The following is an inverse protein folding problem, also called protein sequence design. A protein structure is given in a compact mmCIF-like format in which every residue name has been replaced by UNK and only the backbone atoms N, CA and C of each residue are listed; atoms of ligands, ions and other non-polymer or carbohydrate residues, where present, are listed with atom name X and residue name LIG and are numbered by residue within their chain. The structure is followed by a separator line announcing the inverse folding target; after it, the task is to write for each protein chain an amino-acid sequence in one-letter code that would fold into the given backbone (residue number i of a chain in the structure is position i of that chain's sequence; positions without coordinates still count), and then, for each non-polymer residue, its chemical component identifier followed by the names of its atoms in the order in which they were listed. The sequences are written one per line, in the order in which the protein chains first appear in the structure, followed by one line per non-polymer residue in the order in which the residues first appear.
data_IF_927320497831
#
_entry.id   IF_927320497831
#
_cell.length_a   1.000
_cell.length_b   1.000
_cell.length_c   1.000
_cell.angle_alpha   90.00
_cell.angle_beta   90.00
_cell.angle_gamma   90.00
#
_symmetry.space_group_name_H-M   'P 1'
#
loop_
_entity.id
_entity.type
_entity.pdbx_description
1 polymer ?
#
# COMPACT_ATOMS: atom_id res chain seq x y z
N UNK A 1 -44.85 -48.71 -31.34
CA UNK A 1 -44.48 -47.87 -30.77
C UNK A 1 -42.88 -48.59 -30.61
N UNK A 2 -41.91 -47.20 -31.33
CA UNK A 2 -40.79 -46.79 -30.70
C UNK A 2 -40.54 -45.16 -30.55
N UNK A 3 -40.27 -45.23 -28.71
CA UNK A 3 -39.38 -44.10 -28.33
C UNK A 3 -37.84 -43.95 -28.84
N UNK A 4 -37.15 -43.02 -29.51
CA UNK A 4 -36.00 -42.84 -29.67
C UNK A 4 -35.15 -42.26 -28.31
N UNK A 5 -34.58 -43.10 -26.91
CA UNK A 5 -34.06 -42.43 -26.56
C UNK A 5 -33.24 -41.36 -26.82
N UNK A 6 -33.23 -39.94 -26.76
CA UNK A 6 -32.10 -38.86 -26.84
C UNK A 6 -31.60 -39.17 -25.33
N UNK A 7 -30.41 -39.61 -25.56
CA UNK A 7 -28.89 -39.49 -24.79
C UNK A 7 -28.47 -38.00 -24.49
N UNK A 8 -28.97 -37.35 -23.39
CA UNK A 8 -28.35 -35.94 -23.61
C UNK A 8 -27.47 -35.69 -22.34
N UNK A 9 -26.29 -36.33 -22.86
CA UNK A 9 -24.88 -36.37 -22.10
C UNK A 9 -24.44 -34.76 -21.34
N UNK A 10 -25.24 -34.35 -20.23
CA UNK A 10 -24.62 -33.08 -19.57
C UNK A 10 -23.49 -33.10 -19.05
N UNK A 11 -22.52 -32.84 -19.81
CA UNK A 11 -21.04 -32.78 -19.23
C UNK A 11 -21.04 -31.68 -17.79
N UNK A 12 -21.50 -32.22 -16.68
CA UNK A 12 -21.36 -32.03 -15.57
C UNK A 12 -19.94 -31.41 -15.37
N UNK A 13 -19.47 -30.18 -15.59
CA UNK A 13 -18.64 -29.28 -15.19
C UNK A 13 -17.94 -29.40 -13.65
N UNK A 14 -17.42 -30.71 -13.16
CA UNK A 14 -16.85 -30.94 -11.89
C UNK A 14 -15.47 -29.78 -11.50
N UNK A 15 -15.98 -29.16 -10.04
CA UNK A 15 -15.28 -27.87 -10.23
C UNK A 15 -14.11 -28.80 -9.31
N UNK A 16 -12.92 -28.88 -10.29
CA UNK A 16 -11.74 -29.24 -10.02
C UNK A 16 -11.05 -28.28 -8.87
N UNK A 17 -11.51 -29.04 -7.38
CA UNK A 17 -10.86 -28.53 -6.40
C UNK A 17 -9.00 -28.23 -5.94
N UNK A 18 -8.67 -29.35 -6.59
CA UNK A 18 -6.67 -29.29 -6.87
C UNK A 18 -6.68 -28.13 -8.07
N UNK A 19 -7.60 -28.36 -9.21
CA UNK A 19 -6.47 -27.00 -10.43
C UNK A 19 -7.05 -26.06 -9.70
N UNK A 20 -8.11 -25.66 -8.88
CA UNK A 20 -8.91 -24.25 -8.50
C UNK A 20 -7.59 -23.96 -7.01
N UNK A 21 -7.17 -24.63 -6.15
CA UNK A 21 -6.13 -24.75 -5.32
C UNK A 21 -4.61 -24.40 -5.51
N UNK A 22 -4.17 -25.24 -7.22
CA UNK A 22 -2.98 -24.92 -7.45
C UNK A 22 -3.03 -23.87 -8.24
N UNK A 23 -4.19 -23.06 -9.11
CA UNK A 23 -4.12 -22.03 -9.30
C UNK A 23 -4.31 -20.73 -8.43
N UNK A 24 -4.65 -20.96 -7.32
CA UNK A 24 -5.06 -19.94 -5.84
C UNK A 24 -3.49 -19.86 -5.53
N UNK A 25 -3.14 -20.94 -5.02
CA UNK A 25 -1.37 -20.63 -4.75
C UNK A 25 -0.52 -20.54 -5.69
N UNK A 26 -0.93 -20.65 -6.76
CA UNK A 26 0.26 -20.03 -7.67
C UNK A 26 0.25 -18.51 -8.03
N UNK A 27 -0.85 -17.93 -8.29
CA UNK A 27 -1.35 -16.61 -7.76
C UNK A 27 -0.69 -16.10 -6.73
N UNK A 28 -0.88 -16.52 -5.68
CA UNK A 28 -0.89 -16.11 -4.77
C UNK A 28 1.18 -16.23 -4.05
N UNK A 29 2.15 -16.82 -4.90
CA UNK A 29 3.20 -17.33 -4.56
C UNK A 29 3.84 -16.11 -5.60
N UNK A 30 3.48 -16.30 -6.97
CA UNK A 30 3.96 -15.29 -8.10
C UNK A 30 3.75 -14.03 -7.74
N UNK A 31 2.42 -13.36 -7.13
CA UNK A 31 2.00 -12.38 -6.38
C UNK A 31 3.09 -11.65 -4.82
N UNK A 32 3.52 -12.87 -4.79
CA UNK A 32 4.20 -12.35 -3.06
C UNK A 32 5.76 -11.97 -4.05
N UNK A 33 6.40 -12.73 -4.92
CA UNK A 33 7.35 -12.41 -5.66
C UNK A 33 7.19 -11.51 -6.08
N UNK A 34 6.47 -10.89 -6.72
CA UNK A 34 6.39 -9.47 -7.62
C UNK A 34 6.47 -8.41 -6.49
N UNK A 35 5.50 -9.13 -5.59
CA UNK A 35 6.14 -7.43 -4.42
C UNK A 35 6.94 -7.90 -3.79
N UNK A 36 7.72 -8.61 -3.46
CA UNK A 36 9.45 -8.65 -3.45
C UNK A 36 10.03 -7.80 -4.19
N UNK A 37 9.89 -8.19 -5.41
CA UNK A 37 10.82 -7.48 -6.31
C UNK A 37 10.67 -5.63 -6.43
N UNK A 38 9.38 -5.44 -6.65
CA UNK A 38 8.73 -3.98 -6.84
C UNK A 38 8.87 -3.44 -5.36
N UNK A 39 9.33 -3.68 -3.96
CA UNK A 39 9.28 -3.31 -2.97
C UNK A 39 10.95 -3.10 -3.01
N UNK A 40 11.82 -3.96 -3.01
CA UNK A 40 13.23 -3.58 -3.09
C UNK A 40 13.16 -2.40 -4.46
N UNK A 41 12.99 -2.91 -5.59
CA UNK A 41 13.39 -1.72 -6.39
C UNK A 41 12.82 -0.11 -6.08
N UNK A 42 11.60 0.25 -5.83
CA UNK A 42 10.83 1.32 -5.54
C UNK A 42 11.08 1.81 -4.10
N UNK A 43 11.59 1.03 -3.16
CA UNK A 43 12.24 1.49 -1.99
C UNK A 43 13.50 2.96 -1.92
N UNK A 44 14.14 3.35 -2.76
CA UNK A 44 14.81 4.53 -3.12
C UNK A 44 13.60 5.72 -3.36
N UNK A 45 12.62 5.62 -4.18
CA UNK A 45 11.44 6.64 -3.73
C UNK A 45 10.52 6.57 -2.75
N UNK A 46 10.67 5.49 -1.83
CA UNK A 46 10.11 5.35 -0.67
C UNK A 46 10.68 6.25 0.29
N UNK A 47 11.72 6.26 0.53
CA UNK A 47 12.69 6.76 1.47
C UNK A 47 12.60 8.22 1.21
N UNK A 48 12.92 8.79 -0.37
CA UNK A 48 12.79 9.85 -0.72
C UNK A 48 11.64 10.89 -0.29
N UNK A 49 10.62 9.84 -0.73
CA UNK A 49 9.11 10.67 0.02
C UNK A 49 9.15 10.49 1.55
N UNK A 50 9.36 9.71 2.19
CA UNK A 50 9.17 9.88 3.58
C UNK A 50 10.76 10.87 3.94
N UNK A 51 11.27 11.30 3.57
CA UNK A 51 12.45 12.57 3.78
C UNK A 51 11.59 13.79 3.55
N UNK A 52 10.44 13.83 2.24
CA UNK A 52 10.13 14.90 1.94
C UNK A 52 8.85 15.23 3.21
N UNK A 53 7.94 14.34 3.50
CA UNK A 53 7.31 14.53 4.30
C UNK A 53 8.16 14.93 5.59
N UNK A 54 8.87 14.45 6.21
CA UNK A 54 9.65 15.48 7.21
C UNK A 54 10.09 16.71 7.11
N UNK A 55 11.10 16.97 6.33
CA UNK A 55 11.86 17.86 5.85
C UNK A 55 11.13 19.30 5.08
N UNK A 56 10.01 19.06 3.82
CA UNK A 56 9.18 19.87 3.49
C UNK A 56 10.36 20.33 2.19
N UNK A 57 10.36 19.75 1.09
CA UNK A 57 11.62 19.94 -0.15
C UNK A 57 11.05 19.18 -1.00
N UNK A 58 11.29 19.94 -2.16
CA UNK A 58 11.39 18.74 -3.71
C UNK A 58 11.96 17.91 -4.00
N UNK A 59 11.81 16.59 -4.86
CA UNK A 59 12.24 15.52 -4.88
C UNK A 59 13.77 15.63 -5.42
N UNK A 60 14.45 16.44 -6.24
CA UNK A 60 15.44 16.59 -6.70
C UNK A 60 16.53 17.14 -5.41
N UNK A 61 16.28 17.70 -4.61
CA UNK A 61 16.89 17.92 -3.45
C UNK A 61 16.70 17.09 -2.72
N UNK A 62 15.68 16.10 -2.60
CA UNK A 62 15.71 15.34 -1.29
C UNK A 62 16.65 14.33 -2.21
N UNK A 63 16.69 13.43 -3.27
CA UNK A 63 17.40 12.91 -4.14
C UNK A 63 19.47 13.37 -3.65
N UNK A 64 19.50 14.45 -3.38
CA UNK A 64 20.35 14.56 -3.91
C UNK A 64 21.00 15.03 -2.12
N UNK A 65 20.23 15.60 -1.75
CA UNK A 65 20.51 15.05 -0.13
C UNK A 65 21.20 13.73 0.82
N UNK A 66 19.97 13.08 -0.09
CA UNK A 66 20.38 12.06 0.89
C UNK A 66 21.22 11.09 0.07
N UNK A 67 21.67 11.51 -1.58
CA UNK A 67 22.82 10.63 -2.05
C UNK A 67 24.35 11.14 -1.32
N UNK A 68 24.33 12.62 -0.65
CA UNK A 68 25.22 13.49 -0.03
C UNK A 68 25.37 12.21 1.23
N UNK A 69 24.43 12.35 1.82
CA UNK A 69 24.79 11.69 3.21
C UNK A 69 24.74 10.36 2.84
N UNK A 70 25.24 9.25 2.45
CA UNK A 70 25.72 7.94 2.63
C UNK A 70 25.34 6.70 1.12
N UNK A 71 25.72 8.08 -0.21
CA UNK A 71 25.31 7.06 -1.49
C UNK A 71 24.34 6.26 -1.56
N UNK A 72 24.52 5.39 -2.68
CA UNK A 72 23.79 4.37 -2.94
C UNK A 72 22.67 3.98 -1.84
N UNK A 73 23.49 3.24 -1.00
CA UNK A 73 23.26 2.57 0.70
C UNK A 73 22.18 3.79 1.00
N UNK A 74 22.19 4.95 1.41
CA UNK A 74 21.17 5.92 1.85
C UNK A 74 20.01 5.21 1.69
N UNK A 75 19.35 5.10 0.14
CA UNK A 75 18.14 5.02 0.20
C UNK A 75 17.25 3.68 0.14
N UNK A 76 17.94 2.79 0.58
CA UNK A 76 17.61 1.15 1.34
C UNK A 76 18.01 0.89 2.80
N UNK A 77 17.88 2.25 3.83
CA UNK A 77 17.93 2.23 4.89
C UNK A 77 16.63 2.02 5.43
N UNK A 78 15.93 0.77 6.03
CA UNK A 78 16.52 -0.29 6.54
C UNK A 78 16.08 -1.23 5.70
N UNK A 79 17.00 -2.09 5.59
CA UNK A 79 16.66 -3.41 4.94
C UNK A 79 15.26 -4.47 5.58
N UNK A 80 14.99 -4.02 6.78
CA UNK A 80 13.61 -4.47 7.71
C UNK A 80 12.29 -4.31 7.10
N UNK A 81 11.87 -4.32 5.47
CA UNK A 81 10.88 -4.31 5.14
C UNK A 81 9.58 -5.84 5.28
N UNK A 82 10.47 -6.71 5.44
CA UNK A 82 9.65 -8.13 5.31
C UNK A 82 8.13 -8.10 6.08
N UNK A 83 8.64 -7.81 7.43
CA UNK A 83 7.44 -7.52 8.65
C UNK A 83 6.18 -6.58 8.25
N UNK A 84 6.29 -5.62 7.48
CA UNK A 84 4.72 -4.70 7.33
C UNK A 84 4.63 -5.10 5.86
N UNK A 85 5.12 -5.70 4.92
CA UNK A 85 4.54 -6.39 3.75
C UNK A 85 3.70 -7.39 4.09
N UNK A 86 4.27 -8.83 4.39
CA UNK A 86 3.99 -10.15 5.24
C UNK A 86 2.59 -9.50 6.05
N UNK A 87 2.29 -8.56 7.35
CA UNK A 87 1.62 -8.42 8.24
C UNK A 87 0.51 -7.56 7.66
N UNK A 88 1.02 -6.82 5.82
CA UNK A 88 -0.38 -5.59 5.92
C UNK A 88 -1.04 -7.39 4.76
N UNK A 89 -0.54 -8.07 3.82
CA UNK A 89 -0.84 -9.21 2.88
C UNK A 89 -1.46 -10.27 4.08
N UNK A 90 -1.56 -10.61 5.24
CA UNK A 90 -1.89 -10.89 6.42
C UNK A 90 -3.33 -10.46 6.54
N UNK A 91 -3.79 -9.47 6.53
CA UNK A 91 -4.78 -8.27 6.64
C UNK A 91 -5.80 -8.29 6.19
N UNK A 92 -5.36 -8.03 5.23
CA UNK A 92 -6.23 -8.07 3.80
C UNK A 92 -6.66 -9.36 3.53
N UNK A 93 -6.08 -10.59 3.68
CA UNK A 93 -6.41 -11.57 3.15
C UNK A 93 -7.49 -12.20 4.84
N UNK A 94 -6.98 -11.97 6.09
CA UNK A 94 -8.23 -12.15 7.21
C UNK A 94 -9.34 -11.18 7.17
N UNK A 95 -9.25 -10.14 6.11
CA UNK A 95 -10.68 -8.83 5.67
C UNK A 95 -11.36 -9.81 4.85
N UNK A 96 -10.86 -9.84 3.91
CA UNK A 96 -11.51 -10.98 2.58
C UNK A 96 -11.72 -12.65 3.01
N UNK A 97 -11.68 -12.90 4.06
CA UNK A 97 -12.10 -14.43 4.87
C UNK A 97 -13.46 -14.11 5.17
N UNK A 98 -14.01 -13.30 6.04
CA UNK A 98 -14.84 -13.18 7.24
C UNK A 98 -16.16 -13.02 6.26
N UNK A 99 -16.66 -14.05 6.51
CA UNK A 99 -18.04 -14.31 5.85
C UNK A 99 -19.18 -13.21 6.59
N UNK A 100 -18.96 -12.38 7.85
CA UNK A 100 -19.54 -11.07 8.38
C UNK A 100 -19.57 -10.51 7.45
N UNK A 101 -19.36 -10.11 6.67
CA UNK A 101 -19.85 -9.16 5.46
C UNK A 101 -20.00 -9.48 3.71
N UNK A 102 -20.90 -10.61 4.18
CA UNK A 102 -21.54 -10.97 2.57
C UNK A 102 -22.59 -10.02 2.39
N UNK A 103 -23.44 -9.90 3.08
CA UNK A 103 -25.01 -9.54 3.39
C UNK A 103 -25.25 -7.95 3.12
N UNK A 104 -23.65 -7.16 3.51
CA UNK A 104 -24.02 -6.01 3.85
C UNK A 104 -23.99 -4.88 2.46
N UNK A 105 -24.50 -3.43 2.70
CA UNK A 105 -24.68 -2.81 1.27
C UNK A 105 -23.28 -2.50 1.65
N UNK A 106 -22.47 -2.29 0.05
CA UNK A 106 -21.20 -2.39 -0.54
C UNK A 106 -20.39 -0.76 0.54
N UNK A 107 -21.05 0.28 0.77
CA UNK A 107 -20.17 1.34 1.62
C UNK A 107 -20.41 0.60 3.03
N UNK A 108 -20.93 0.20 3.54
CA UNK A 108 -21.12 -0.35 4.99
C UNK A 108 -19.71 -1.54 5.13
N UNK A 109 -19.69 -2.36 3.76
CA UNK A 109 -18.27 -3.20 3.87
C UNK A 109 -17.52 -2.77 4.12
N UNK A 110 -17.11 -1.74 2.67
CA UNK A 110 -15.78 -0.77 3.03
C UNK A 110 -15.82 0.07 3.73
N UNK A 111 -16.84 0.53 4.65
CA UNK A 111 -16.35 1.09 5.72
C UNK A 111 -15.90 0.16 7.80
N UNK A 112 -16.30 -1.17 7.28
CA UNK A 112 -15.96 -2.02 8.30
C UNK A 112 -14.63 -2.42 7.93
N UNK A 113 -14.03 -2.68 6.57
CA UNK A 113 -12.87 -3.10 6.21
C UNK A 113 -11.74 -1.74 6.18
N UNK A 114 -12.06 -0.83 6.26
CA UNK A 114 -11.14 0.36 6.52
C UNK A 114 -11.05 0.78 7.98
N UNK A 115 -11.77 0.26 9.07
CA UNK A 115 -11.92 0.37 10.27
C UNK A 115 -10.91 -0.75 10.86
N UNK A 116 -11.46 -2.41 10.23
CA UNK A 116 -10.20 -2.79 10.41
C UNK A 116 -8.86 -2.79 10.27
N UNK A 117 -8.72 -2.69 9.01
CA UNK A 117 -7.22 -1.75 8.56
C UNK A 117 -6.76 -0.67 9.10
N UNK A 118 -7.45 0.27 9.59
CA UNK A 118 -6.64 0.98 10.49
C UNK A 118 -6.40 0.42 11.57
N UNK A 119 -7.52 -0.30 12.58
CA UNK A 119 -6.62 -0.54 13.78
C UNK A 119 -5.31 -2.10 13.60
N UNK A 120 -5.83 -2.54 12.52
CA UNK A 120 -4.14 -3.50 12.54
C UNK A 120 -3.12 -2.76 12.45
N UNK A 121 -3.12 -1.37 11.13
CA UNK A 121 -2.40 -0.21 11.45
C UNK A 121 -1.45 0.30 12.64
N UNK A 122 -2.07 0.29 13.42
CA UNK A 122 -1.86 0.14 14.52
C UNK A 122 -1.00 -0.77 15.10
N UNK A 123 -1.23 -2.00 15.40
CA UNK A 123 -0.53 -3.05 15.37
C UNK A 123 1.15 -2.76 14.62
N UNK A 124 1.17 -2.71 13.50
CA UNK A 124 2.65 -2.78 13.10
C UNK A 124 3.32 -0.81 13.03
N UNK A 125 2.44 -0.23 13.97
CA UNK A 125 3.15 1.16 13.82
C UNK A 125 4.54 1.57 14.36
N UNK A 126 4.85 0.65 15.23
CA UNK A 126 6.36 0.18 15.90
C UNK A 126 7.05 -0.25 14.86
N UNK A 127 7.03 -0.88 14.09
CA UNK A 127 7.85 -1.64 13.08
C UNK A 127 8.03 0.00 11.75
N UNK A 128 6.59 0.44 11.45
CA UNK A 128 6.78 1.37 10.81
C UNK A 128 7.06 2.69 11.43
N UNK A 129 7.35 3.09 12.53
CA UNK A 129 8.14 4.20 13.33
C UNK A 129 9.58 3.85 13.09
N UNK A 130 10.02 2.63 13.25
CA UNK A 130 11.77 2.23 13.28
C UNK A 130 11.86 2.41 12.10
N UNK A 131 11.24 2.12 10.87
CA UNK A 131 11.47 2.06 9.44
C UNK A 131 11.20 3.23 8.87
N UNK A 132 10.33 4.30 9.23
CA UNK A 132 10.02 5.68 8.38
C UNK A 132 11.50 6.32 9.58
N UNK A 133 11.91 6.36 10.90
CA UNK A 133 12.86 6.88 11.09
C UNK A 133 13.96 6.82 10.94
N UNK A 134 14.43 5.51 10.27
CA UNK A 134 15.41 4.68 9.48
C UNK A 134 15.59 5.78 8.25
N UNK A 135 14.36 6.01 7.64
CA UNK A 135 14.25 6.57 6.35
C UNK A 135 14.70 7.84 6.03
N UNK A 136 13.88 8.89 7.20
CA UNK A 136 14.30 9.94 7.28
C UNK A 136 15.95 10.35 8.08
N UNK A 137 16.09 9.70 9.13
CA UNK A 137 17.21 10.09 10.02
C UNK A 137 18.47 8.98 9.47
N UNK A 138 18.55 8.36 8.41
CA UNK A 138 20.17 7.65 7.95
C UNK A 138 20.50 6.56 9.26
N UNK A 139 21.67 6.98 9.50
CA UNK A 139 22.29 6.22 10.50
C UNK A 139 21.82 6.02 11.76
N UNK A 140 21.81 7.93 12.40
CA UNK A 140 21.05 8.32 13.41
C UNK A 140 20.05 7.79 14.16
N UNK A 141 19.17 7.12 12.89
CA UNK A 141 17.35 6.80 13.41
C UNK A 141 17.58 5.80 14.63
N UNK A 142 18.24 5.12 14.98
CA UNK A 142 18.33 3.99 15.80
C UNK A 142 18.36 4.51 17.40
N UNK A 143 19.43 5.46 16.93
CA UNK A 143 20.51 5.65 18.13
C UNK A 143 19.09 7.20 18.84
N UNK A 144 18.29 7.70 17.82
CA UNK A 144 17.57 8.80 17.71
C UNK A 144 16.10 7.60 18.60
N UNK A 145 15.52 6.76 18.23
CA UNK A 145 14.98 5.17 18.73
C UNK A 145 14.78 5.35 20.10
N UNK A 146 16.36 5.09 19.92
CA UNK A 146 16.81 4.17 21.76
C UNK A 146 16.95 4.80 22.91
N UNK A 147 17.02 6.45 22.23
CA UNK A 147 17.05 7.57 23.29
C UNK A 147 15.78 7.81 23.62
N UNK A 148 14.39 7.96 22.85
CA UNK A 148 13.63 8.66 22.94
C UNK A 148 13.11 7.20 23.74
N UNK A 149 13.15 6.03 23.33
CA UNK A 149 12.06 5.02 24.38
C UNK A 149 13.37 4.90 26.08
N UNK A 150 14.23 5.50 25.70
CA UNK A 150 14.99 5.76 27.06
C UNK A 150 14.63 6.85 27.99
N UNK A 151 14.04 7.95 27.02
CA UNK A 151 13.07 9.02 27.68
C UNK A 151 11.80 9.06 28.05
N UNK A 152 11.32 8.32 27.07
CA UNK A 152 9.89 8.82 27.12
C UNK A 152 8.89 7.26 27.13
N UNK A 153 9.82 5.70 27.45
CA UNK A 153 9.11 4.35 27.24
C UNK A 153 8.87 3.91 26.03
N UNK A 154 8.50 2.47 25.86
CA UNK A 154 8.38 1.85 25.05
C UNK A 154 6.98 2.45 24.17
N UNK A 155 6.44 3.06 24.50
CA UNK A 155 4.78 3.80 23.95
C UNK A 155 5.68 4.74 22.89
N UNK A 156 6.37 5.39 23.43
CA UNK A 156 6.81 6.59 21.98
C UNK A 156 6.94 5.48 20.30
N UNK A 157 7.09 4.50 20.37
CA UNK A 157 7.22 3.66 18.89
C UNK A 157 5.58 3.85 18.64
N UNK A 158 4.63 3.79 19.14
CA UNK A 158 3.31 4.66 18.79
C UNK A 158 3.11 5.49 18.65
N UNK A 159 3.99 6.88 18.55
CA UNK A 159 3.80 7.75 18.20
C UNK A 159 3.26 8.21 16.77
N UNK A 160 1.97 8.76 16.40
CA UNK A 160 1.58 9.04 15.17
C UNK A 160 0.58 7.90 15.05
N UNK A 161 0.50 6.65 15.67
CA UNK A 161 -0.30 5.49 15.56
C UNK A 161 -1.75 5.79 14.83
N UNK A 162 -2.57 7.17 15.47
CA UNK A 162 -3.85 7.54 15.46
C UNK A 162 -3.98 8.45 13.96
N UNK A 163 -2.82 8.90 14.06
CA UNK A 163 -2.60 9.62 12.76
C UNK A 163 -2.74 8.42 11.45
N UNK A 164 -1.67 7.47 11.30
CA UNK A 164 -1.54 6.22 11.20
C UNK A 164 -2.80 5.53 10.58
N UNK A 165 -3.68 5.60 11.72
CA UNK A 165 -5.18 4.65 11.28
C UNK A 165 -6.09 5.50 10.75
N UNK A 166 -5.57 6.74 10.84
CA UNK A 166 -6.87 8.04 10.07
C UNK A 166 -6.54 8.15 9.01
N UNK A 167 -5.18 8.19 8.53
CA UNK A 167 -4.20 8.27 6.79
C UNK A 167 -4.78 6.80 6.27
N UNK A 168 -5.08 5.97 6.76
CA UNK A 168 -5.50 4.66 6.39
C UNK A 168 -7.27 4.74 6.04
N UNK A 169 -7.55 4.89 7.11
CA UNK A 169 -9.36 5.11 6.94
C UNK A 169 -9.57 5.94 5.65
N UNK A 170 -8.86 7.57 5.81
CA UNK A 170 -9.60 8.54 5.36
C UNK A 170 -8.78 7.99 3.32
N UNK A 171 -7.68 7.34 3.14
CA UNK A 171 -7.25 6.64 2.20
C UNK A 171 -8.20 5.56 1.56
N UNK A 172 -8.20 4.99 2.24
CA UNK A 172 -9.20 3.50 1.82
C UNK A 172 -10.71 3.96 1.29
N UNK A 173 -11.53 4.62 2.33
CA UNK A 173 -12.61 5.06 1.44
C UNK A 173 -12.69 5.62 0.81
N UNK A 174 -12.25 6.79 0.40
CA UNK A 174 -12.12 7.57 -1.05
C UNK A 174 -11.67 6.58 -2.05
N UNK A 175 -10.73 5.52 -1.86
CA UNK A 175 -9.86 4.97 -2.99
C UNK A 175 -11.14 3.76 -3.44
N UNK A 176 -12.20 3.13 -2.91
CA UNK A 176 -13.02 2.21 -3.26
C UNK A 176 -14.60 3.18 -3.36
N UNK A 177 -14.77 4.12 -2.79
CA UNK A 177 -15.74 5.10 -3.58
C UNK A 177 -15.65 5.14 -5.04
N UNK A 178 -14.31 6.01 -4.98
CA UNK A 178 -14.04 6.82 -6.37
C UNK A 178 -13.60 5.53 -7.65
N UNK A 179 -13.05 3.78 -7.36
CA UNK A 179 -12.98 3.19 -8.02
C UNK A 179 -14.27 2.62 -8.19
N UNK A 180 -15.32 1.98 -7.59
CA UNK A 180 -16.85 1.52 -7.70
C UNK A 180 -17.24 2.96 -8.54
N UNK A 181 -17.35 4.02 -8.10
CA UNK A 181 -18.03 5.28 -9.22
C UNK A 181 -17.47 5.28 -10.32
N UNK A 182 -16.08 4.98 -10.95
CA UNK A 182 -15.79 5.09 -11.97
C UNK A 182 -15.57 3.80 -13.18
N UNK A 183 -15.79 2.77 -11.77
CA UNK A 183 -16.84 1.45 -12.52
C UNK A 183 -17.79 1.22 -13.28
N UNK A 184 -18.65 2.15 -12.69
CA UNK A 184 -20.20 2.21 -13.08
C UNK A 184 -20.57 2.94 -14.05
N UNK A 185 -19.80 4.15 -14.29
CA UNK A 185 -19.49 5.40 -15.31
C UNK A 185 -18.56 4.62 -16.72
N UNK A 186 -17.72 3.79 -16.56
CA UNK A 186 -16.51 3.91 -17.33
C UNK A 186 -16.87 2.37 -18.31
N UNK A 187 -17.59 2.45 -19.36
CA UNK A 187 -17.88 1.06 -20.33
C UNK A 187 -17.11 -0.10 -19.98
N UNK A 188 -17.94 -0.85 -19.80
CA UNK A 188 -17.21 -2.63 -20.14
C UNK A 188 -16.79 -2.47 -21.25
N UNK A 189 -15.22 -3.19 -21.04
CA UNK A 189 -14.40 -3.55 -22.53
C UNK A 189 -14.80 -5.14 -22.68
N UNK A 190 -14.72 -4.97 -23.87
CA UNK A 190 -14.98 -6.76 -24.54
C UNK A 190 -12.86 -7.61 -24.50
N UNK A 191 -12.06 -6.73 -25.04
CA UNK A 191 -10.89 -7.52 -25.44
C UNK A 191 -9.94 -7.18 -24.41
N UNK A 192 -9.57 -8.17 -23.63
CA UNK A 192 -8.49 -8.98 -22.75
C UNK A 192 -7.60 -7.25 -22.31
N UNK A 193 -6.86 -6.67 -23.72
CA UNK A 193 -6.10 -5.61 -23.23
C UNK A 193 -6.81 -3.94 -22.91
N UNK A 194 -7.97 -3.97 -23.81
CA UNK A 194 -8.92 -2.65 -23.15
C UNK A 194 -9.34 -3.16 -21.43
N UNK A 195 -9.68 -4.28 -21.38
CA UNK A 195 -10.19 -4.52 -19.71
C UNK A 195 -9.36 -3.99 -19.01
N UNK A 196 -7.76 -4.13 -19.27
CA UNK A 196 -6.92 -4.05 -18.04
C UNK A 196 -6.34 -2.94 -18.34
N UNK A 197 -6.08 -2.37 -19.24
CA UNK A 197 -6.10 -0.64 -19.81
C UNK A 197 -7.64 -0.10 -19.19
N UNK A 198 -8.76 -0.24 -18.88
CA UNK A 198 -9.64 0.21 -18.09
C UNK A 198 -9.74 0.62 -17.10
N UNK A 199 -8.96 -1.09 -15.98
CA UNK A 199 -9.50 -1.20 -14.75
C UNK A 199 -7.68 -0.48 -14.15
N UNK A 200 -6.53 -0.66 -14.68
CA UNK A 200 -5.69 0.37 -14.24
C UNK A 200 -5.42 1.71 -14.46
N UNK A 201 -6.58 2.38 -15.33
CA UNK A 201 -6.79 4.07 -15.24
C UNK A 201 -7.83 4.21 -14.13
N UNK A 202 -8.77 3.61 -13.86
CA UNK A 202 -9.91 3.44 -13.02
C UNK A 202 -9.11 3.55 -11.30
N UNK A 203 -8.20 2.19 -11.35
CA UNK A 203 -7.39 1.96 -10.32
C UNK A 203 -6.19 3.18 -9.68
N UNK A 204 -5.78 3.54 -10.91
CA UNK A 204 -4.61 4.66 -10.64
C UNK A 204 -5.50 6.14 -10.38
N UNK A 205 -6.89 6.34 -11.06
CA UNK A 205 -7.58 7.75 -10.39
C UNK A 205 -7.53 7.03 -9.23
N UNK A 206 -8.55 6.32 -9.21
CA UNK A 206 -8.87 6.07 -7.35
C UNK A 206 -7.37 6.38 -6.50
N UNK A 207 -6.26 5.83 -7.17
CA UNK A 207 -4.99 6.16 -6.18
C UNK A 207 -4.83 7.70 -5.91
N UNK A 208 -4.70 8.17 -6.84
CA UNK A 208 -4.69 9.68 -7.14
C UNK A 208 -5.39 10.77 -5.68
N UNK A 209 -6.90 10.34 -5.69
CA UNK A 209 -7.80 11.06 -5.02
C UNK A 209 -7.56 10.73 -3.64
N UNK A 210 -7.30 9.21 -3.73
CA UNK A 210 -7.00 8.68 -1.91
C UNK A 210 -5.67 9.22 -1.73
N UNK A 211 -5.24 9.56 -2.23
CA UNK A 211 -3.79 10.22 -1.65
C UNK A 211 -3.39 11.49 -1.61
N UNK A 212 -4.19 12.51 -2.68
CA UNK A 212 -4.41 13.76 -2.20
C UNK A 212 -5.07 14.05 -0.86
N UNK A 213 -6.72 13.38 -0.20
CA UNK A 213 -6.68 13.61 0.80
C UNK A 213 -6.57 12.92 1.95
N UNK A 214 -5.54 12.13 1.68
CA UNK A 214 -4.83 11.21 2.82
C UNK A 214 -3.69 11.91 3.22
N UNK A 215 -3.17 12.69 2.29
CA UNK A 215 -1.85 13.22 2.32
C UNK A 215 -1.25 14.24 3.95
N UNK A 216 -2.10 14.86 4.43
CA UNK A 216 -2.19 15.98 5.34
C UNK A 216 -1.37 14.82 6.56
N UNK A 217 -2.75 13.83 6.44
CA UNK A 217 -2.46 12.72 8.10
C UNK A 217 -0.81 12.10 7.77
N UNK A 218 -0.30 12.25 6.09
CA UNK A 218 0.62 11.07 6.03
C UNK A 218 1.13 12.25 6.82
N UNK A 219 1.66 13.77 6.04
CA UNK A 219 2.20 13.98 6.66
C UNK A 219 2.80 14.48 8.17
N UNK A 220 1.48 14.75 9.04
CA UNK A 220 1.41 15.05 10.38
C UNK A 220 1.83 13.45 11.16
N UNK A 221 1.79 12.09 10.76
CA UNK A 221 2.13 11.21 10.83
C UNK A 221 3.70 11.28 10.98
N UNK A 222 4.01 11.28 9.78
CA UNK A 222 5.67 11.27 9.51
C UNK A 222 6.64 12.44 10.29
N UNK A 223 5.79 13.45 10.50
CA UNK A 223 6.33 14.53 11.01
C UNK A 223 6.50 13.85 12.69
N UNK A 224 5.78 13.38 12.86
CA UNK A 224 5.52 13.05 14.61
C UNK A 224 6.68 11.70 15.11
N UNK A 225 6.20 10.71 14.09
CA UNK A 225 7.09 9.32 14.26
C UNK A 225 8.64 9.80 14.04
N UNK A 226 8.99 10.63 13.39
CA UNK A 226 10.58 10.98 13.16
C UNK A 226 10.86 11.94 14.04
N UNK A 227 10.17 12.72 14.89
CA UNK A 227 10.40 14.30 15.64
C UNK A 227 11.66 13.61 16.94
N UNK A 228 12.15 14.29 17.19
CA UNK A 228 13.28 13.50 18.11
C UNK A 228 12.73 13.79 19.49
N UNK A 229 11.25 14.82 19.94
CA UNK A 229 11.00 14.74 20.85
C UNK A 229 9.72 14.46 21.01
N UNK A 230 8.72 14.25 21.90
CA UNK A 230 7.41 14.37 22.10
C UNK A 230 6.71 15.77 21.47
N UNK A 231 6.01 15.88 20.35
CA UNK A 231 5.45 16.42 19.77
C UNK A 231 3.69 15.97 19.53
N UNK A 232 2.72 16.65 19.78
CA UNK A 232 1.63 16.80 19.78
C UNK A 232 1.47 17.10 18.34
N UNK A 233 0.34 15.97 17.89
CA UNK A 233 -0.99 16.78 16.45
C UNK A 233 -1.02 18.07 16.02
N UNK A 234 -1.71 19.25 16.72
CA UNK A 234 -1.75 20.48 17.22
C UNK A 234 -0.32 21.17 17.04
N UNK A 235 0.91 20.74 17.65
CA UNK A 235 2.70 21.41 17.02
C UNK A 235 2.52 20.72 16.04
N UNK A 236 2.59 19.50 15.70
CA UNK A 236 3.22 18.84 14.08
C UNK A 236 2.75 19.67 13.34
N UNK A 237 1.14 20.09 13.52
CA UNK A 237 0.66 20.86 12.11
C UNK A 237 1.39 22.68 12.65
N UNK A 238 1.29 23.31 13.19
CA UNK A 238 1.69 24.55 13.66
C UNK A 238 3.16 24.62 13.09
N UNK A 239 4.19 23.25 13.30
CA UNK A 239 5.44 23.66 12.81
C UNK A 239 5.48 23.41 11.21
N UNK A 240 5.01 22.32 10.94
CA UNK A 240 4.66 21.98 9.41
C UNK A 240 4.11 23.50 8.80
N UNK A 241 3.03 24.17 9.09
CA UNK A 241 2.28 25.87 8.61
C UNK A 241 3.62 26.38 8.82
N UNK A 242 3.92 26.65 10.12
CA UNK A 242 4.90 27.70 10.19
C UNK A 242 6.26 27.28 8.85
N UNK A 243 6.63 26.60 8.81
CA UNK A 243 8.19 26.19 7.73
C UNK A 243 7.59 26.27 6.20
N UNK A 244 6.45 25.89 6.48
CA UNK A 244 6.10 25.66 4.62
C UNK A 244 4.38 26.10 4.21
N UNK A 245 4.32 26.97 4.98
CA UNK A 245 2.43 26.98 4.96
C UNK A 245 1.86 25.82 4.76
N UNK A 246 0.30 26.46 4.48
CA UNK A 246 -1.14 25.13 4.69
C UNK A 246 -0.62 24.34 3.47
N UNK A 247 0.05 24.67 2.16
CA UNK A 247 0.47 23.67 0.98
C UNK A 247 1.33 22.65 1.40
N UNK A 248 2.27 22.88 2.77
CA UNK A 248 3.24 22.05 3.11
C UNK A 248 2.40 20.65 3.23
N UNK A 249 1.39 20.64 4.56
CA UNK A 249 0.10 20.16 4.83
C UNK A 249 -0.31 18.96 3.76
N UNK A 250 -0.41 19.30 2.80
CA UNK A 250 -1.30 18.53 1.41
C UNK A 250 0.13 17.98 0.44
N UNK A 251 1.09 19.12 -0.09
CA UNK A 251 1.74 18.98 -1.24
C UNK A 251 3.21 18.66 -0.96
N UNK A 252 3.83 18.19 0.69
CA UNK A 252 4.89 17.59 0.40
C UNK A 252 5.08 16.40 0.18
N UNK A 253 5.93 15.62 -0.40
CA UNK A 253 5.59 14.42 -1.46
C UNK A 253 4.91 13.95 -2.29
N UNK A 254 3.85 14.94 -1.81
CA UNK A 254 2.58 13.96 -2.50
C UNK A 254 2.88 13.63 -4.55
N UNK A 255 3.75 14.42 -5.37
CA UNK A 255 4.70 14.16 -5.97
C UNK A 255 5.03 13.08 -6.52
N UNK A 256 5.77 12.57 -5.48
CA UNK A 256 6.76 11.44 -5.64
C UNK A 256 5.80 10.16 -5.14
N UNK A 257 5.16 10.90 -4.30
CA UNK A 257 3.81 9.44 -3.72
C UNK A 257 2.96 9.03 -5.12
N UNK A 258 2.10 9.50 -5.79
CA UNK A 258 1.58 9.45 -7.32
C UNK A 258 3.08 8.97 -8.22
N UNK A 259 3.97 9.10 -8.15
CA UNK A 259 4.54 8.81 -9.12
C UNK A 259 5.14 7.43 -9.05
N UNK A 260 5.72 6.88 -7.27
CA UNK A 260 5.35 5.84 -7.09
C UNK A 260 4.76 4.74 -7.26
N UNK A 261 3.42 5.24 -6.56
CA UNK A 261 2.46 4.44 -6.58
C UNK A 261 1.82 4.57 -7.91
N UNK A 262 1.75 4.77 -9.40
CA UNK A 262 2.18 4.82 -10.64
C UNK A 262 2.78 3.79 -11.27
N UNK A 263 4.32 4.00 -10.63
CA UNK A 263 5.20 2.87 -11.17
C UNK A 263 4.82 1.59 -10.40
N UNK A 264 4.58 1.53 -9.29
CA UNK A 264 4.39 0.28 -8.47
C UNK A 264 3.00 -0.09 -9.00
N UNK A 265 2.15 0.27 -9.50
CA UNK A 265 0.54 -0.62 -10.31
C UNK A 265 1.27 -1.60 -11.50
N UNK A 266 2.13 -0.49 -12.23
CA UNK A 266 2.54 -1.43 -13.63
C UNK A 266 4.15 -2.15 -12.94
N UNK A 267 4.94 -2.52 -12.37
CA UNK A 267 5.67 -3.28 -12.01
C UNK A 267 4.99 -4.20 -11.41
N UNK A 268 3.81 -4.15 -10.59
CA UNK A 268 3.53 -5.27 -9.93
C UNK A 268 2.57 -6.25 -11.40
N UNK A 269 1.73 -5.68 -12.24
CA UNK A 269 1.07 -5.84 -13.35
C UNK A 269 2.11 -6.92 -14.02
N UNK A 270 3.09 -5.97 -14.08
CA UNK A 270 4.15 -6.94 -15.40
C UNK A 270 4.73 -8.20 -14.61
N UNK A 271 5.45 -7.87 -13.52
CA UNK A 271 5.86 -8.91 -12.60
C UNK A 271 5.29 -10.22 -12.08
N UNK A 272 4.24 -9.78 -11.66
CA UNK A 272 2.91 -10.88 -11.24
C UNK A 272 2.75 -11.41 -12.46
N UNK A 273 2.44 -10.93 -13.81
CA UNK A 273 2.25 -11.97 -14.91
C UNK A 273 3.35 -13.13 -15.27
N UNK A 274 4.70 -11.89 -15.32
CA UNK A 274 5.68 -12.92 -15.28
C UNK A 274 6.01 -14.18 -14.85
N UNK A 275 5.81 -14.14 -13.13
CA UNK A 275 6.34 -14.99 -12.43
C UNK A 275 4.93 -16.00 -12.62
N UNK A 276 3.91 -16.10 -12.56
CA UNK A 276 2.69 -16.83 -12.94
C UNK A 276 3.10 -17.59 -13.95
N UNK A 277 3.56 -17.04 -15.14
CA UNK A 277 3.69 -17.51 -16.64
C UNK A 277 5.12 -18.49 -16.51
N UNK A 278 6.10 -18.21 -15.91
CA UNK A 278 7.18 -18.94 -15.36
C UNK A 278 6.83 -20.10 -14.22
N UNK A 279 6.57 -20.06 -13.50
CA UNK A 279 6.42 -20.33 -11.97
C UNK A 279 5.07 -21.70 -12.03
N UNK A 280 4.06 -21.36 -13.30
CA UNK A 280 3.25 -22.19 -13.39
C UNK A 280 2.59 -21.94 -14.49
N UNK A 281 3.72 -22.56 -15.65
CA UNK A 281 3.40 -22.54 -16.96
C UNK A 281 2.32 -23.38 -16.78
N UNK A 282 0.89 -22.68 -17.72
CA UNK A 282 -0.06 -23.67 -18.03
C UNK A 282 0.62 -24.68 -19.38
N UNK A 283 0.27 -25.87 -19.07
CA UNK A 283 0.32 -27.09 -19.71
C UNK A 283 -0.18 -26.84 -21.17
N UNK A 284 0.44 -26.50 -22.31
CA UNK A 284 -0.04 -25.98 -23.46
C UNK A 284 -0.42 -27.51 -23.75
N UNK A 285 -1.56 -27.81 -24.17
CA UNK A 285 -2.26 -28.69 -24.88
C UNK A 285 -2.19 -28.38 -25.79
N UNK A 286 -1.07 -29.19 -26.80
CA UNK A 286 -0.38 -28.96 -28.26
C UNK A 286 -1.96 -29.80 -29.12
#
# INVERSE_FOLDING_TARGET
MSAVAVSTTTKKNEFDLNKALKRALGGGVSGAAAMVVQVLTLMPLRTVMNYQYKNGMDTKTAIQLLYKDGGFVRYYRPISRFGDTASNAGALALLESSDLTRTLPMGVKTLFASAFAASFRMLLTPIDTLKTTMQTQGATGTKLLRERVRAHGVGTLWYGSVATAAATFVGHYPWFATYNMLQEYIPKQTTTGKKLARNAVIGFSASIVSDCISNSLRVIKTYRQTHETKVSYRQAVQEVIAKDGVVGLFGRGLKTRILTNGLQGIMFSVLWKMFEENLFPKDQKK
#
